data_IF_286222170930
#
_entry.id   IF_286222170930
#
_cell.length_a   1.000
_cell.length_b   1.000
_cell.length_c   1.000
_cell.angle_alpha   90.00
_cell.angle_beta   90.00
_cell.angle_gamma   90.00
#
_symmetry.space_group_name_H-M   'P 1'
#
loop_
_entity.id
_entity.type
_entity.pdbx_description
1 polymer ?
#
# COMPACT_ATOMS: atom_id res chain seq x y z
N UNK A 1 -16.00 -29.14 -29.13
CA UNK A 1 -15.83 -28.47 -28.63
C UNK A 1 -13.95 -28.27 -27.98
N UNK A 2 -13.10 -27.24 -28.67
CA UNK A 2 -11.85 -27.22 -28.54
C UNK A 2 -12.17 -26.11 -26.98
N UNK A 3 -11.41 -26.85 -25.73
CA UNK A 3 -11.60 -26.04 -25.27
C UNK A 3 -10.93 -24.85 -24.73
N UNK A 4 -10.69 -23.40 -25.03
CA UNK A 4 -9.75 -22.11 -25.67
C UNK A 4 -9.34 -21.78 -24.23
N UNK A 5 -7.65 -22.87 -24.29
CA UNK A 5 -7.09 -22.23 -22.59
C UNK A 5 -6.93 -20.81 -22.34
N UNK A 6 -7.71 -20.05 -21.69
CA UNK A 6 -7.23 -18.88 -21.40
C UNK A 6 -6.59 -18.96 -21.13
N UNK A 7 -5.41 -17.85 -21.91
CA UNK A 7 -4.00 -17.55 -21.52
C UNK A 7 -4.25 -17.24 -20.15
N UNK A 8 -3.52 -17.73 -19.04
CA UNK A 8 -3.71 -17.00 -17.74
C UNK A 8 -2.72 -15.67 -17.76
N UNK A 9 -3.71 -14.19 -17.57
CA UNK A 9 -2.83 -13.57 -17.82
C UNK A 9 -2.03 -13.02 -16.48
N UNK A 10 -0.72 -12.81 -16.35
CA UNK A 10 0.01 -12.64 -15.58
C UNK A 10 0.23 -11.20 -15.25
N UNK A 11 -1.08 -11.37 -14.33
CA UNK A 11 -1.01 -9.61 -13.35
C UNK A 11 0.17 -9.19 -13.06
N UNK A 12 1.23 -9.62 -12.99
CA UNK A 12 2.87 -8.84 -12.76
C UNK A 12 3.08 -8.04 -13.88
N UNK A 13 2.95 -8.62 -14.88
CA UNK A 13 3.19 -8.44 -16.28
C UNK A 13 2.43 -6.67 -16.87
N UNK A 14 1.70 -7.33 -16.76
CA UNK A 14 0.28 -5.94 -16.81
C UNK A 14 0.54 -4.84 -15.51
N UNK A 15 0.90 -5.57 -14.48
CA UNK A 15 1.54 -4.36 -13.80
C UNK A 15 2.18 -3.38 -13.78
N UNK A 16 3.90 -4.16 -14.44
CA UNK A 16 4.72 -3.40 -14.80
C UNK A 16 5.28 -2.94 -15.89
N UNK A 17 3.87 -2.99 -17.08
CA UNK A 17 3.71 -2.31 -18.02
C UNK A 17 2.81 -1.66 -17.96
N UNK A 18 2.03 -1.13 -17.12
CA UNK A 18 0.72 -0.20 -16.97
C UNK A 18 1.22 0.83 -16.12
N UNK A 19 2.27 0.55 -14.97
CA UNK A 19 3.44 1.39 -14.21
C UNK A 19 4.08 2.01 -15.03
N UNK A 20 4.85 1.39 -16.02
CA UNK A 20 5.95 2.59 -17.45
C UNK A 20 4.84 2.78 -17.72
N UNK A 21 4.24 2.51 -18.84
CA UNK A 21 3.45 3.07 -19.71
C UNK A 21 2.13 4.95 -18.65
N UNK A 22 1.89 4.82 -17.78
CA UNK A 22 1.68 5.87 -16.93
C UNK A 22 2.91 6.50 -16.33
N UNK A 23 4.22 6.51 -15.81
CA UNK A 23 5.27 6.73 -15.76
C UNK A 23 5.28 7.84 -16.89
N UNK A 24 5.72 7.24 -17.96
CA UNK A 24 6.18 7.80 -19.54
C UNK A 24 4.87 8.90 -19.59
N UNK A 25 3.45 8.75 -19.29
CA UNK A 25 2.49 9.60 -19.14
C UNK A 25 2.88 11.12 -18.30
N UNK A 26 3.56 10.72 -17.17
CA UNK A 26 3.67 11.56 -16.26
C UNK A 26 5.02 12.42 -16.31
N UNK A 27 5.64 11.94 -17.33
CA UNK A 27 7.45 11.83 -17.00
C UNK A 27 7.93 13.56 -17.01
N UNK A 28 6.84 14.30 -17.32
CA UNK A 28 7.22 16.09 -17.38
C UNK A 28 6.33 16.44 -16.32
N UNK A 29 5.63 16.16 -15.49
CA UNK A 29 4.60 16.61 -14.73
C UNK A 29 5.41 16.45 -13.06
N UNK A 30 5.32 17.72 -12.65
CA UNK A 30 6.02 18.19 -10.94
C UNK A 30 5.15 18.94 -10.46
N UNK A 31 4.50 18.08 -8.98
CA UNK A 31 4.03 18.32 -8.00
C UNK A 31 2.73 17.91 -8.32
N UNK A 32 2.56 16.33 -8.73
CA UNK A 32 1.53 15.21 -8.99
C UNK A 32 0.19 15.29 -8.05
N UNK A 33 -0.69 15.92 -8.13
CA UNK A 33 -1.60 15.78 -6.27
C UNK A 33 -2.75 14.53 -7.27
N UNK A 34 -2.76 13.29 -6.29
CA UNK A 34 -3.64 12.24 -6.81
C UNK A 34 -5.12 13.08 -6.68
N UNK A 35 -5.88 12.22 -7.09
CA UNK A 35 -7.55 12.51 -6.72
C UNK A 35 -7.85 11.35 -5.65
N UNK A 36 -8.63 11.08 -5.31
CA UNK A 36 -9.23 9.90 -4.31
C UNK A 36 -9.72 9.19 -5.05
N UNK A 37 -10.14 9.32 -6.07
CA UNK A 37 -10.27 8.21 -7.50
C UNK A 37 -9.05 7.55 -8.13
N UNK A 38 -8.56 8.52 -7.86
CA UNK A 38 -7.12 7.49 -8.55
C UNK A 38 -6.58 7.10 -7.49
N UNK A 39 -6.22 7.01 -6.22
CA UNK A 39 -5.53 6.27 -5.50
C UNK A 39 -6.13 5.38 -5.33
N UNK A 40 -7.60 5.09 -4.96
CA UNK A 40 -8.76 3.68 -5.19
C UNK A 40 -8.28 2.94 -6.20
N UNK A 41 -7.82 3.71 -7.65
CA UNK A 41 -8.12 3.29 -8.77
C UNK A 41 -6.06 1.82 -8.71
N UNK A 42 -4.98 2.89 -8.19
CA UNK A 42 -4.10 2.42 -8.16
C UNK A 42 -4.10 1.12 -6.59
N UNK A 43 -4.71 1.75 -5.58
CA UNK A 43 -4.89 0.07 -5.07
C UNK A 43 -5.12 -0.74 -6.16
N UNK A 44 -6.15 -1.00 -6.16
CA UNK A 44 -6.97 -2.20 -6.96
C UNK A 44 -5.81 -2.77 -7.54
N UNK A 45 -5.06 -1.80 -8.86
CA UNK A 45 -4.29 -2.37 -9.58
C UNK A 45 -2.96 -2.97 -8.59
N UNK A 46 -2.51 -2.42 -7.61
CA UNK A 46 -1.51 -2.59 -7.04
C UNK A 46 -1.69 -4.16 -6.44
N UNK A 47 -2.83 -3.98 -5.85
CA UNK A 47 -3.39 -5.24 -4.51
C UNK A 47 -3.67 -6.61 -6.03
N UNK A 48 -3.96 -6.31 -7.01
CA UNK A 48 -3.97 -7.22 -7.72
C UNK A 48 -2.71 -7.39 -8.25
N UNK A 49 -1.64 -7.15 -8.49
CA UNK A 49 -0.44 -7.27 -9.39
C UNK A 49 0.28 -7.82 -8.16
N UNK A 50 0.76 -7.00 -7.33
CA UNK A 50 1.61 -7.53 -6.11
C UNK A 50 1.51 -8.38 -5.09
N UNK A 51 -0.29 -7.84 -4.75
CA UNK A 51 -0.58 -8.55 -3.45
C UNK A 51 -1.67 -9.96 -3.87
N UNK A 52 -1.38 -10.34 -4.65
CA UNK A 52 -2.48 -11.12 -5.51
C UNK A 52 -4.23 -11.30 -5.18
N UNK A 53 -4.26 -9.86 -4.39
CA UNK A 53 -5.61 -9.10 -4.51
C UNK A 53 -6.09 -9.66 -2.79
N UNK A 54 -4.78 -10.17 -2.06
CA UNK A 54 -5.28 -10.28 -0.73
C UNK A 54 -5.62 -8.88 0.55
N UNK A 55 -5.57 -7.73 -0.31
CA UNK A 55 -5.75 -6.65 0.68
C UNK A 55 -7.20 -6.34 0.68
N UNK A 56 -7.59 -5.92 1.66
CA UNK A 56 -9.16 -5.80 2.20
C UNK A 56 -9.08 -4.61 1.44
N UNK A 57 -9.65 -4.00 1.10
CA UNK A 57 -10.43 -2.22 0.42
C UNK A 57 -10.72 -1.68 2.12
N UNK A 58 -9.83 -0.90 2.07
CA UNK A 58 -9.78 0.06 3.29
C UNK A 58 -10.20 1.58 2.74
N UNK A 59 -10.43 2.14 3.94
CA UNK A 59 -10.74 3.74 3.65
C UNK A 59 -9.45 4.60 3.24
N UNK A 60 -9.41 4.85 2.20
CA UNK A 60 -8.06 6.11 1.82
C UNK A 60 -7.89 7.51 2.02
N UNK A 61 -7.53 8.46 2.40
CA UNK A 61 -7.81 9.48 2.53
C UNK A 61 -6.40 10.90 2.21
N UNK A 62 -6.87 11.22 0.99
CA UNK A 62 -5.54 12.08 0.53
C UNK A 62 -5.80 13.69 1.09
N UNK A 63 -5.01 13.95 1.93
CA UNK A 63 -4.68 15.36 2.98
C UNK A 63 -3.42 15.83 2.82
N UNK A 64 -3.38 17.08 3.75
CA UNK A 64 -2.17 17.70 4.11
C UNK A 64 -1.65 16.63 4.95
N UNK A 65 -0.52 15.77 4.97
CA UNK A 65 0.18 15.41 5.78
C UNK A 65 1.68 16.63 6.41
N UNK A 66 1.89 16.19 8.01
CA UNK A 66 3.00 17.29 7.71
C UNK A 66 4.26 16.32 8.40
N UNK A 67 5.19 16.43 7.33
CA UNK A 67 6.54 16.22 7.67
C UNK A 67 6.70 14.37 6.78
N UNK A 68 5.39 14.19 6.41
CA UNK A 68 4.99 12.91 5.74
C UNK A 68 4.46 12.73 4.54
N UNK A 69 4.38 11.35 3.76
CA UNK A 69 3.95 11.26 2.40
C UNK A 69 2.76 10.49 2.58
N UNK A 70 2.77 9.73 3.65
CA UNK A 70 1.79 8.56 3.48
C UNK A 70 2.32 8.05 4.86
N UNK A 71 0.95 7.21 5.42
CA UNK A 71 0.56 6.22 6.89
C UNK A 71 -0.01 5.35 6.76
N UNK A 72 -0.27 4.15 6.89
CA UNK A 72 -0.82 2.94 7.19
C UNK A 72 -1.42 3.28 8.71
N UNK A 73 -2.50 3.38 8.93
CA UNK A 73 -2.93 3.75 10.17
C UNK A 73 -3.97 2.35 10.65
N UNK A 74 -3.13 2.01 12.50
CA UNK A 74 -4.33 1.23 12.56
C UNK A 74 -4.83 2.06 13.91
N UNK A 75 -5.92 1.98 13.91
CA UNK A 75 -6.86 2.49 14.74
C UNK A 75 -7.85 1.54 15.55
N UNK A 76 -7.84 1.75 17.38
CA UNK A 76 -8.58 1.03 17.81
C UNK A 76 -8.63 1.60 19.44
N UNK A 77 -10.01 1.42 19.81
CA UNK A 77 -10.62 1.51 21.26
C UNK A 77 -9.36 1.45 22.74
N UNK A 78 -8.43 2.24 22.74
CA UNK A 78 -7.74 2.25 23.79
C UNK A 78 -8.39 1.99 25.53
N UNK A 79 -9.53 2.10 25.40
CA UNK A 79 -10.42 1.40 26.88
C UNK A 79 -10.17 -0.16 26.87
N UNK A 80 -10.17 -0.46 25.49
CA UNK A 80 -10.14 -1.88 25.68
C UNK A 80 -8.97 -2.66 25.87
N UNK A 81 -7.71 -1.64 26.32
CA UNK A 81 -6.15 -1.85 26.28
C UNK A 81 -5.49 -0.92 27.20
N UNK A 82 -6.53 -0.76 28.47
CA UNK A 82 -5.58 -0.28 29.45
C UNK A 82 -4.24 0.41 29.48
N UNK A 83 -3.31 1.31 29.37
CA UNK A 83 -1.87 1.47 29.82
C UNK A 83 -1.61 0.84 30.91
N UNK A 84 -0.69 0.12 30.82
CA UNK A 84 0.17 -0.90 32.26
C UNK A 84 -0.62 -2.13 32.74
N UNK A 85 -1.58 -2.56 31.41
CA UNK A 85 -1.98 -3.62 31.54
C UNK A 85 -1.62 -4.43 30.46
N UNK A 86 -1.67 -3.90 28.98
CA UNK A 86 -1.41 -4.08 27.81
C UNK A 86 -0.01 -3.55 27.37
N UNK A 87 0.72 -4.00 26.48
CA UNK A 87 1.92 -3.47 25.64
C UNK A 87 1.11 -2.36 24.27
N UNK A 88 1.49 -1.35 24.93
CA UNK A 88 1.25 -0.26 23.69
C UNK A 88 1.44 -0.02 22.47
N UNK A 89 2.83 -0.60 22.18
CA UNK A 89 3.39 -0.63 21.42
C UNK A 89 3.35 -1.34 20.13
N UNK A 90 2.14 -2.22 20.67
CA UNK A 90 1.47 -3.35 19.32
C UNK A 90 0.03 -3.49 19.19
N UNK A 91 -0.27 -4.15 17.67
CA UNK A 91 -1.32 -3.59 17.70
C UNK A 91 -2.48 -4.69 18.29
N UNK A 92 -3.07 -4.23 19.17
CA UNK A 92 -3.95 -5.30 19.21
C UNK A 92 -4.72 -6.49 18.77
N UNK A 93 -4.67 -7.33 18.45
CA UNK A 93 -5.22 -8.09 17.61
C UNK A 93 -6.56 -8.95 18.26
N UNK A 94 -6.76 -9.01 19.99
CA UNK A 94 -7.18 -9.37 20.14
C UNK A 94 -8.85 -8.95 20.56
N UNK A 95 -8.95 -7.38 19.86
CA UNK A 95 -10.01 -6.39 19.29
C UNK A 95 -9.95 -6.18 18.42
N UNK A 96 -11.45 -5.54 18.12
CA UNK A 96 -11.62 -4.71 16.58
C UNK A 96 -10.34 -3.61 16.36
N UNK A 97 -9.64 -3.50 15.25
CA UNK A 97 -8.86 -2.72 14.87
C UNK A 97 -9.57 -2.15 13.54
N UNK A 98 -9.47 -0.70 13.37
CA UNK A 98 -9.76 -0.39 12.34
C UNK A 98 -8.14 0.33 11.96
N UNK A 99 -8.28 -0.33 9.98
CA UNK A 99 -7.26 0.37 9.27
C UNK A 99 -7.52 1.10 8.07
N UNK A 100 -6.44 2.12 7.74
CA UNK A 100 -6.22 3.11 6.75
C UNK A 100 -5.80 3.38 6.36
N UNK A 101 -5.65 4.06 5.14
CA UNK A 101 -4.29 4.90 4.61
C UNK A 101 -4.62 6.31 4.51
N UNK A 102 -3.48 6.89 4.72
CA UNK A 102 -3.60 8.68 4.51
C UNK A 102 -2.41 8.93 3.13
N UNK A 103 -2.30 9.77 2.55
CA UNK A 103 -1.79 10.30 1.52
C UNK A 103 -1.79 11.65 1.71
N UNK A 104 -0.15 12.28 1.00
CA UNK A 104 -0.25 13.20 1.28
C UNK A 104 -0.89 14.06 -0.34
N UNK A 105 -1.26 15.56 -0.50
CA UNK A 105 -2.42 15.26 -1.28
C UNK A 105 -1.65 16.26 -2.51
N UNK A 106 -0.06 15.88 -2.49
CA UNK A 106 1.05 16.64 -3.41
C UNK A 106 1.89 15.76 -3.35
N UNK A 107 2.40 14.81 -4.61
CA UNK A 107 3.98 14.55 -4.59
C UNK A 107 4.91 15.09 -5.59
N UNK A 108 6.03 15.13 -5.44
CA UNK A 108 7.06 15.83 -6.34
C UNK A 108 6.97 15.03 -7.68
N UNK A 109 6.84 14.22 -8.11
CA UNK A 109 6.29 13.11 -8.71
C UNK A 109 5.12 12.42 -8.99
N UNK A 110 4.72 11.59 -10.21
CA UNK A 110 3.74 10.75 -9.71
C UNK A 110 4.57 9.32 -9.39
N UNK A 111 5.85 9.13 -9.78
CA UNK A 111 6.84 7.95 -9.49
C UNK A 111 6.39 7.98 -7.69
N UNK A 112 6.55 8.58 -6.83
CA UNK A 112 6.42 9.23 -5.18
C UNK A 112 4.72 8.59 -5.05
N UNK A 113 4.17 9.31 -5.58
CA UNK A 113 2.86 8.89 -5.24
C UNK A 113 2.55 7.56 -5.21
N UNK A 114 3.07 6.74 -6.40
CA UNK A 114 2.52 5.29 -6.50
C UNK A 114 3.87 4.28 -5.75
N UNK A 115 4.49 4.79 -5.24
CA UNK A 115 5.65 4.23 -4.77
C UNK A 115 5.14 4.48 -3.40
N UNK A 116 4.78 5.47 -3.06
CA UNK A 116 4.30 5.85 -1.70
C UNK A 116 3.13 4.91 -1.38
N UNK A 117 1.84 4.74 -2.11
CA UNK A 117 0.95 3.97 -1.79
C UNK A 117 1.17 2.70 -2.00
N UNK A 118 2.06 2.07 -2.49
CA UNK A 118 2.77 0.58 -2.70
C UNK A 118 3.11 0.10 -1.37
N UNK A 119 4.20 1.30 -0.94
CA UNK A 119 4.48 1.20 0.34
C UNK A 119 3.84 0.95 1.45
N UNK A 120 2.80 2.24 1.87
CA UNK A 120 1.27 1.97 2.58
C UNK A 120 0.63 0.32 2.86
N UNK A 121 0.82 0.17 1.60
CA UNK A 121 0.17 -1.11 0.96
C UNK A 121 0.81 -2.37 1.31
N UNK A 122 2.36 -2.39 1.59
CA UNK A 122 3.05 -3.54 2.69
C UNK A 122 2.91 -3.39 4.01
N UNK A 123 2.61 -2.32 4.56
CA UNK A 123 2.31 -2.25 6.16
C UNK A 123 0.75 -2.65 5.96
N UNK A 124 0.12 -2.53 5.69
CA UNK A 124 -1.37 -2.63 5.29
C UNK A 124 -1.81 -4.46 5.39
N UNK A 125 -0.69 -5.18 4.22
CA UNK A 125 -0.76 -6.65 4.28
C UNK A 125 0.19 -7.17 6.00
N UNK A 126 1.47 -6.33 6.62
CA UNK A 126 1.78 -6.22 7.57
C UNK A 126 0.28 -6.80 8.41
N UNK A 127 -0.21 -5.65 9.16
CA UNK A 127 -0.98 -5.33 9.70
C UNK A 127 -2.31 -6.31 9.76
N UNK A 128 -2.76 -6.78 7.99
CA UNK A 128 -4.22 -7.23 8.06
C UNK A 128 -4.00 -9.22 7.43
N UNK A 129 -2.94 -9.13 6.98
CA UNK A 129 -2.56 -10.48 6.50
C UNK A 129 -1.61 -11.60 7.00
N UNK A 130 -0.23 -10.84 7.69
CA UNK A 130 0.06 -11.44 8.56
C UNK A 130 0.31 -11.03 9.86
N UNK A 131 -0.81 -10.40 10.28
CA UNK A 131 -1.02 -10.29 12.23
C UNK A 131 0.24 -9.50 12.72
N UNK A 132 1.16 -8.81 11.91
CA UNK A 132 2.51 -8.66 12.80
C UNK A 132 2.21 -7.57 13.59
N UNK A 133 2.29 -7.71 14.92
CA UNK A 133 2.32 -6.72 15.55
C UNK A 133 2.96 -5.29 15.84
N UNK A 134 3.51 -5.46 15.19
CA UNK A 134 4.85 -4.13 15.04
C UNK A 134 4.30 -3.38 13.70
N UNK A 135 4.28 -3.89 12.88
CA UNK A 135 4.23 -3.91 10.94
C UNK A 135 5.19 -2.57 10.83
N UNK A 136 6.51 -2.56 11.25
CA UNK A 136 7.36 -1.46 10.62
C UNK A 136 8.05 -2.21 10.07
N UNK A 137 9.19 -1.67 9.13
CA UNK A 137 10.13 -1.65 8.19
C UNK A 137 10.77 -3.11 8.67
N UNK A 138 10.46 -4.15 9.66
CA UNK A 138 11.08 -5.88 9.65
C UNK A 138 11.45 -6.34 8.41
N UNK A 139 12.03 -7.90 8.47
CA UNK A 139 12.44 -8.64 7.62
C UNK A 139 10.62 -8.77 7.23
N UNK A 140 9.86 -8.69 7.53
CA UNK A 140 8.10 -8.68 6.59
C UNK A 140 8.22 -7.84 5.56
N UNK A 141 8.23 -6.68 5.91
CA UNK A 141 8.44 -5.33 5.06
C UNK A 141 9.51 -5.87 3.94
N UNK A 142 10.95 -5.98 3.98
CA UNK A 142 11.70 -6.16 3.03
C UNK A 142 11.43 -7.44 2.41
N UNK A 143 10.91 -8.21 2.61
CA UNK A 143 10.62 -9.57 1.77
C UNK A 143 10.05 -9.08 0.43
N UNK A 144 9.30 -7.65 0.36
CA UNK A 144 8.52 -7.41 -0.57
C UNK A 144 9.52 -6.91 -1.72
N UNK A 145 11.20 -6.39 -1.47
CA UNK A 145 12.04 -5.81 -2.01
C UNK A 145 12.07 -6.40 -3.47
N UNK A 146 12.13 -7.80 -3.56
CA UNK A 146 12.14 -8.12 -5.26
C UNK A 146 11.03 -8.03 -5.53
N UNK A 147 9.33 -8.25 -5.22
CA UNK A 147 8.75 -8.10 -5.76
C UNK A 147 8.46 -6.58 -6.38
N UNK A 148 8.65 -5.84 -5.84
CA UNK A 148 8.54 -4.04 -6.46
C UNK A 148 9.37 -4.10 -7.17
N UNK A 149 10.84 -4.51 -7.39
CA UNK A 149 11.76 -4.19 -8.16
C UNK A 149 11.21 -4.93 -9.45
N UNK A 150 10.67 -6.11 -9.38
CA UNK A 150 10.34 -6.82 -10.68
C UNK A 150 8.96 -6.33 -11.26
N UNK A 151 8.68 -5.07 -10.35
CA UNK A 151 7.55 -4.19 -11.00
C UNK A 151 7.74 -2.85 -11.32
N UNK A 152 9.47 -2.23 -11.33
CA UNK A 152 9.76 -0.94 -11.74
C UNK A 152 9.20 -0.34 -10.03
N UNK A 153 9.16 -0.59 -9.03
CA UNK A 153 9.14 0.35 -7.92
C UNK A 153 10.44 0.11 -6.87
N UNK A 154 10.77 0.83 -6.40
CA UNK A 154 11.35 1.41 -5.28
C UNK A 154 10.71 1.03 -3.66
N UNK A 155 11.08 -0.23 -2.98
CA UNK A 155 11.20 -0.42 -1.59
C UNK A 155 11.77 0.48 -0.89
N UNK A 156 11.48 1.55 -0.35
CA UNK A 156 12.71 2.25 1.22
C UNK A 156 12.09 2.44 2.45
N UNK A 157 12.86 2.89 2.89
CA UNK A 157 12.35 3.46 4.24
C UNK A 157 12.06 4.99 4.04
N UNK A 158 10.51 5.18 4.73
CA UNK A 158 9.83 6.33 4.34
C UNK A 158 10.81 7.74 5.96
#
# INVERSE_FOLDING_TARGET
MKKTKSKKVNARKQLKVKLENTLTRHKNVVGFKPTQQQVYQWFRVLNRGLFNSRLPMVPIFVKNLHKDWGRCVANWDNRKTPKGKFDQRVIPYHIDVEFYIELHRKFPKWKDFVETLAHEMVHLYQMTWLKDPYSNHNANFFAWKNKFKNAGLGLTRC
#
